data_IF_194024111406
#
_entry.id   IF_194024111406
#
_cell.length_a   1.000
_cell.length_b   1.000
_cell.length_c   1.000
_cell.angle_alpha   90.00
_cell.angle_beta   90.00
_cell.angle_gamma   90.00
#
_symmetry.space_group_name_H-M   'P 1'
#
loop_
_entity.id
_entity.type
_entity.pdbx_description
1 polymer ?
#
# COMPACT_ATOMS: atom_id res chain seq x y z
N UNK A 1 9.87 -33.33 -29.73
CA UNK A 1 7.97 -33.15 -29.43
C UNK A 1 8.42 -33.48 -27.91
N UNK A 2 9.25 -34.80 -27.63
CA UNK A 2 8.96 -35.14 -26.06
C UNK A 2 9.69 -34.38 -25.18
N UNK A 3 10.66 -33.28 -25.08
CA UNK A 3 11.30 -32.17 -24.73
C UNK A 3 10.07 -31.21 -23.87
N UNK A 4 9.51 -30.82 -25.05
CA UNK A 4 8.42 -30.06 -24.62
C UNK A 4 7.34 -30.17 -23.57
N UNK A 5 7.15 -31.18 -23.89
CA UNK A 5 5.80 -32.25 -22.95
C UNK A 5 6.32 -32.28 -21.69
N UNK A 6 8.01 -32.52 -21.77
CA UNK A 6 8.42 -32.78 -19.67
C UNK A 6 8.36 -31.17 -19.58
N UNK A 7 8.93 -29.96 -20.43
CA UNK A 7 8.83 -28.85 -19.69
C UNK A 7 7.56 -28.17 -19.58
N UNK A 8 6.59 -28.71 -20.34
CA UNK A 8 5.28 -28.08 -19.56
C UNK A 8 4.90 -28.92 -18.17
N UNK A 9 5.17 -30.48 -18.21
CA UNK A 9 4.43 -31.22 -17.24
C UNK A 9 5.04 -30.71 -16.07
N UNK A 10 6.96 -30.25 -15.85
CA UNK A 10 6.98 -29.41 -14.90
C UNK A 10 6.97 -27.97 -14.49
N UNK A 11 6.42 -27.21 -15.41
CA UNK A 11 5.92 -26.28 -15.24
C UNK A 11 4.42 -26.41 -14.65
N UNK A 12 3.61 -26.99 -14.94
CA UNK A 12 2.31 -27.40 -14.44
C UNK A 12 2.48 -27.79 -12.89
N UNK A 13 3.47 -28.95 -12.87
CA UNK A 13 3.92 -29.52 -11.19
C UNK A 13 3.89 -28.17 -10.53
N UNK A 14 4.91 -27.63 -10.43
CA UNK A 14 5.13 -26.09 -9.81
C UNK A 14 4.11 -25.45 -9.49
N UNK A 15 3.16 -25.10 -10.54
CA UNK A 15 1.88 -24.29 -10.23
C UNK A 15 0.42 -25.38 -9.36
N UNK A 16 0.48 -26.37 -9.20
CA UNK A 16 -0.21 -27.02 -8.50
C UNK A 16 0.72 -27.07 -7.00
N UNK A 17 1.86 -27.21 -6.72
CA UNK A 17 2.70 -26.64 -5.46
C UNK A 17 2.91 -25.84 -4.68
N UNK A 18 2.46 -24.41 -5.85
CA UNK A 18 2.39 -23.48 -5.72
C UNK A 18 0.47 -23.10 -4.92
N UNK A 19 -0.19 -23.85 -5.36
CA UNK A 19 -1.31 -23.90 -4.66
C UNK A 19 -2.27 -24.57 -3.92
N UNK A 20 -1.30 -25.52 -4.06
CA UNK A 20 -0.95 -26.71 -2.46
C UNK A 20 -0.52 -26.35 -1.05
N UNK A 21 0.76 -25.50 -1.21
CA UNK A 21 1.42 -25.10 -0.23
C UNK A 21 1.00 -23.86 0.31
N UNK A 22 0.88 -23.01 -0.65
CA UNK A 22 0.37 -21.15 -0.15
C UNK A 22 -1.44 -21.23 -0.13
N UNK A 23 -1.96 -20.30 0.59
CA UNK A 23 -2.95 -20.08 0.85
C UNK A 23 -3.43 -18.88 0.27
N UNK A 24 -3.22 -19.12 -1.49
CA UNK A 24 -2.81 -17.80 -2.70
C UNK A 24 -4.46 -18.23 -3.47
N UNK A 25 -4.68 -17.07 -3.69
CA UNK A 25 -6.01 -17.22 -4.81
C UNK A 25 -5.09 -17.72 -6.17
N UNK A 26 -6.61 -18.92 -6.98
CA UNK A 26 -5.67 -19.09 -8.43
C UNK A 26 -4.79 -17.76 -9.04
N UNK A 27 -5.10 -16.42 -8.84
CA UNK A 27 -4.74 -15.69 -9.94
C UNK A 27 -3.30 -15.00 -9.31
N UNK A 28 -3.13 -15.13 -7.65
CA UNK A 28 -1.29 -14.88 -7.20
C UNK A 28 -1.06 -15.69 -7.27
N UNK A 29 -0.88 -17.23 -6.96
CA UNK A 29 -0.58 -17.97 -7.64
C UNK A 29 -0.01 -18.18 -8.66
N UNK A 30 -0.55 -17.82 -10.02
CA UNK A 30 -0.27 -17.48 -11.45
C UNK A 30 0.79 -16.72 -11.62
N UNK A 31 0.41 -15.06 -10.87
CA UNK A 31 1.62 -14.29 -10.76
C UNK A 31 2.91 -14.72 -10.40
N UNK A 32 3.06 -15.42 -9.21
CA UNK A 32 3.92 -16.00 -8.53
C UNK A 32 4.64 -16.72 -9.13
N UNK A 33 3.87 -17.83 -9.89
CA UNK A 33 4.34 -18.76 -10.96
C UNK A 33 4.91 -17.96 -12.12
N UNK A 34 4.26 -17.22 -12.78
CA UNK A 34 4.52 -16.11 -14.07
C UNK A 34 6.16 -15.71 -13.77
N UNK A 35 6.00 -15.25 -12.59
CA UNK A 35 7.80 -14.47 -12.03
C UNK A 35 8.89 -15.67 -11.67
N UNK A 36 8.51 -16.54 -11.35
CA UNK A 36 9.29 -17.76 -11.11
C UNK A 36 9.66 -18.32 -12.58
N UNK A 37 8.92 -18.42 -13.62
CA UNK A 37 9.38 -18.71 -15.32
C UNK A 37 10.39 -17.99 -15.29
N UNK A 38 9.65 -16.47 -15.70
CA UNK A 38 10.76 -15.64 -16.10
C UNK A 38 12.26 -15.45 -15.60
N UNK A 39 12.19 -15.63 -14.28
CA UNK A 39 13.61 -16.07 -13.70
C UNK A 39 14.49 -16.81 -14.34
N UNK A 40 13.87 -17.99 -14.06
CA UNK A 40 14.38 -18.98 -14.76
C UNK A 40 14.96 -18.94 -15.67
N UNK A 41 13.94 -18.61 -16.47
CA UNK A 41 14.69 -18.24 -18.33
C UNK A 41 15.47 -17.34 -18.49
N UNK A 42 15.88 -16.44 -17.64
CA UNK A 42 16.38 -15.42 -17.73
C UNK A 42 18.02 -16.02 -17.32
N UNK A 43 17.95 -16.50 -15.84
CA UNK A 43 19.06 -17.88 -15.00
C UNK A 43 19.64 -18.43 -16.71
N UNK A 44 18.70 -19.42 -16.83
CA UNK A 44 19.66 -20.02 -18.20
C UNK A 44 19.97 -19.49 -19.61
N UNK A 45 19.46 -18.63 -19.81
CA UNK A 45 19.85 -17.46 -20.76
C UNK A 45 21.01 -16.79 -20.56
N UNK A 46 21.27 -16.44 -19.40
CA UNK A 46 22.78 -15.98 -18.93
C UNK A 46 23.70 -16.64 -18.46
N UNK A 47 23.18 -17.84 -18.23
CA UNK A 47 24.45 -19.09 -18.01
C UNK A 47 24.42 -19.48 -18.94
N UNK A 48 23.89 -19.87 -20.30
CA UNK A 48 24.45 -19.95 -21.46
C UNK A 48 25.09 -19.19 -22.15
N UNK A 49 24.66 -18.20 -22.18
CA UNK A 49 25.68 -16.90 -23.06
C UNK A 49 27.08 -17.07 -22.34
N UNK A 50 26.97 -17.02 -20.70
CA UNK A 50 28.20 -16.82 -20.01
C UNK A 50 29.16 -18.51 -20.62
N UNK A 51 28.55 -19.34 -20.66
CA UNK A 51 28.85 -20.58 -21.05
C UNK A 51 29.91 -20.51 -22.53
N UNK A 52 28.80 -19.83 -23.62
CA UNK A 52 29.70 -19.38 -24.79
C UNK A 52 30.47 -18.50 -24.91
N UNK A 53 30.84 -17.76 -24.17
CA UNK A 53 32.19 -16.47 -24.23
C UNK A 53 33.30 -16.97 -23.32
N UNK A 54 32.75 -17.78 -22.41
CA UNK A 54 33.68 -18.30 -21.50
C UNK A 54 34.52 -19.75 -21.74
N UNK A 55 35.86 -19.77 -22.56
CA UNK A 55 36.39 -21.02 -22.94
C UNK A 55 36.21 -22.52 -22.37
N UNK A 56 36.64 -23.05 -22.93
CA UNK A 56 36.28 -24.80 -22.19
C UNK A 56 36.94 -25.22 -21.48
N UNK A 57 37.26 -24.09 -20.72
CA UNK A 57 37.46 -24.50 -19.44
C UNK A 57 36.09 -24.31 -18.12
N UNK A 58 35.39 -23.94 -18.17
CA UNK A 58 34.31 -23.55 -18.15
C UNK A 58 32.93 -24.75 -17.93
N UNK A 59 33.00 -25.53 -18.79
CA UNK A 59 31.76 -26.38 -18.75
C UNK A 59 31.90 -27.65 -17.84
N UNK A 60 32.64 -27.14 -16.93
CA UNK A 60 32.67 -28.45 -15.92
C UNK A 60 31.29 -27.91 -14.50
N UNK A 61 30.72 -29.12 -14.83
CA UNK A 61 29.38 -29.36 -13.83
C UNK A 61 29.62 -28.09 -12.49
N UNK A 62 30.34 -27.63 -11.59
CA UNK A 62 30.18 -26.97 -10.78
C UNK A 62 30.37 -25.85 -10.99
N UNK A 63 31.24 -25.37 -12.34
CA UNK A 63 31.24 -24.00 -12.03
C UNK A 63 29.52 -23.52 -12.67
N UNK A 64 28.77 -24.33 -13.66
CA UNK A 64 27.61 -23.92 -14.10
C UNK A 64 26.73 -23.97 -12.64
N UNK A 65 26.86 -24.81 -12.13
CA UNK A 65 25.87 -24.87 -10.65
C UNK A 65 26.21 -23.27 -9.75
N UNK A 66 27.56 -23.35 -9.44
CA UNK A 66 28.67 -21.86 -9.15
C UNK A 66 27.50 -20.68 -9.85
N UNK A 67 27.07 -20.73 -10.85
CA UNK A 67 27.17 -19.60 -11.91
C UNK A 67 25.32 -19.54 -12.09
N UNK A 68 24.79 -20.00 -12.18
CA UNK A 68 23.44 -20.45 -11.64
C UNK A 68 22.73 -19.98 -10.37
N UNK A 69 23.76 -19.95 -8.72
CA UNK A 69 23.75 -20.17 -7.76
C UNK A 69 24.08 -18.02 -7.45
N UNK A 70 24.82 -17.87 -8.46
CA UNK A 70 25.17 -16.35 -7.94
C UNK A 70 23.98 -15.44 -8.65
N UNK A 71 23.68 -15.80 -10.40
CA UNK A 71 22.40 -15.18 -10.56
C UNK A 71 21.51 -15.11 -9.97
N UNK A 72 21.07 -16.65 -9.01
CA UNK A 72 19.86 -16.84 -8.24
C UNK A 72 19.58 -15.30 -7.06
N UNK A 73 21.09 -15.62 -6.44
CA UNK A 73 21.32 -14.54 -5.39
C UNK A 73 21.63 -12.80 -6.01
N UNK A 74 21.50 -12.88 -6.51
CA UNK A 74 21.33 -11.26 -7.76
C UNK A 74 20.05 -11.05 -8.00
N UNK A 75 18.99 -12.43 -8.52
CA UNK A 75 17.75 -11.94 -8.44
C UNK A 75 17.04 -11.82 -7.07
N UNK A 76 17.24 -12.62 -6.34
CA UNK A 76 16.52 -12.68 -4.96
C UNK A 76 17.11 -10.92 -4.26
N UNK A 77 18.02 -10.26 -4.32
CA UNK A 77 18.45 -9.02 -3.88
C UNK A 77 17.54 -7.86 -4.58
N UNK A 78 17.89 -8.07 -5.99
CA UNK A 78 17.09 -7.16 -6.99
C UNK A 78 15.09 -7.05 -7.20
N UNK A 79 15.16 -8.26 -6.99
CA UNK A 79 13.71 -8.17 -7.51
C UNK A 79 12.77 -8.76 -6.55
N UNK A 80 13.00 -10.51 -5.47
CA UNK A 80 12.33 -10.73 -4.80
C UNK A 80 12.31 -10.07 -3.44
N UNK A 81 13.43 -9.63 -3.16
CA UNK A 81 13.58 -8.48 -1.43
C UNK A 81 12.04 -7.41 -1.94
N UNK A 82 11.90 -6.78 -3.16
CA UNK A 82 11.66 -5.38 -3.58
C UNK A 82 9.76 -6.38 -3.40
N UNK A 83 9.50 -7.12 -3.97
CA UNK A 83 7.96 -8.11 -4.39
C UNK A 83 7.97 -8.67 -3.07
N UNK A 84 8.45 -8.52 -1.54
CA UNK A 84 8.08 -9.35 -0.80
C UNK A 84 7.39 -8.40 0.27
N UNK A 85 5.46 -8.73 0.09
CA UNK A 85 4.81 -8.06 1.11
C UNK A 85 3.62 -8.70 0.78
N UNK A 86 2.57 -8.55 2.36
CA UNK A 86 1.10 -8.79 2.32
C UNK A 86 0.22 -8.15 1.18
N UNK A 87 -0.16 -8.84 0.08
CA UNK A 87 -0.59 -8.11 -1.04
C UNK A 87 -2.08 -8.72 -1.31
N UNK A 88 -3.19 -8.02 -1.47
CA UNK A 88 -4.01 -8.74 -1.97
C UNK A 88 -4.42 -7.92 -3.28
N UNK A 89 -3.88 -8.74 -4.30
CA UNK A 89 -3.86 -8.19 -5.92
C UNK A 89 -5.58 -7.47 -5.97
N UNK A 90 -5.65 -6.27 -5.93
CA UNK A 90 -7.17 -5.89 -6.79
C UNK A 90 -6.72 -6.45 -8.43
N UNK A 91 -8.29 -6.29 -8.71
CA UNK A 91 -8.89 -6.52 -10.31
C UNK A 91 -7.91 -6.52 -11.64
N UNK A 92 -7.22 -5.64 -11.92
CA UNK A 92 -6.38 -4.43 -12.91
C UNK A 92 -5.04 -5.63 -13.34
N UNK A 93 -5.24 -6.95 -13.03
CA UNK A 93 -3.79 -7.80 -13.14
C UNK A 93 -4.09 -8.66 -14.55
N UNK A 94 -5.13 -8.55 -14.88
CA UNK A 94 -4.88 -9.73 -15.73
C UNK A 94 -4.79 -9.42 -17.20
N UNK A 95 -4.71 -8.22 -17.87
CA UNK A 95 -3.99 -7.58 -18.82
C UNK A 95 -2.64 -7.53 -18.74
N UNK A 96 -2.13 -7.61 -17.70
CA UNK A 96 -0.63 -7.47 -17.40
C UNK A 96 -0.27 -8.83 -17.68
N UNK A 97 -1.40 -9.99 -17.06
CA UNK A 97 -0.73 -11.65 -16.82
C UNK A 97 -0.69 -11.80 -18.43
N UNK A 98 -2.11 -11.15 -18.89
CA UNK A 98 -2.22 -11.82 -20.51
C UNK A 98 -0.94 -11.07 -21.38
N UNK A 99 -0.53 -10.18 -21.13
CA UNK A 99 0.77 -9.55 -21.91
C UNK A 99 1.86 -10.15 -21.46
N UNK A 100 2.39 -10.67 -20.25
CA UNK A 100 3.44 -11.54 -19.62
C UNK A 100 3.19 -12.71 -20.17
N UNK A 101 2.33 -13.63 -20.37
CA UNK A 101 2.16 -15.10 -21.06
C UNK A 101 2.14 -14.85 -22.15
N UNK A 102 1.67 -14.07 -23.52
CA UNK A 102 2.20 -13.43 -24.52
C UNK A 102 3.65 -13.60 -25.03
N UNK A 103 4.37 -12.58 -24.20
CA UNK A 103 6.10 -12.64 -24.47
C UNK A 103 6.50 -13.56 -23.49
N UNK A 104 6.44 -14.10 -22.68
CA UNK A 104 6.61 -15.94 -22.52
C UNK A 104 6.32 -16.55 -23.59
N UNK A 105 5.18 -16.77 -24.02
CA UNK A 105 4.57 -17.48 -25.10
C UNK A 105 5.92 -17.51 -26.66
N UNK A 106 5.91 -16.52 -26.50
CA UNK A 106 7.28 -15.72 -28.07
C UNK A 106 8.55 -16.69 -27.62
N UNK A 107 9.02 -16.22 -26.53
CA UNK A 107 10.28 -16.81 -26.46
C UNK A 107 10.30 -18.44 -25.93
N UNK A 108 9.22 -18.82 -25.99
CA UNK A 108 9.45 -20.35 -25.93
C UNK A 108 9.41 -20.85 -27.22
N UNK A 109 7.97 -20.38 -27.96
CA UNK A 109 8.21 -20.58 -29.37
C UNK A 109 9.33 -20.59 -30.34
N UNK A 110 9.93 -19.41 -29.93
CA UNK A 110 11.49 -18.53 -30.45
C UNK A 110 12.54 -20.14 -30.20
N UNK A 111 12.75 -19.99 -28.92
CA UNK A 111 13.65 -21.68 -28.57
C UNK A 111 13.05 -22.63 -29.32
N UNK A 112 11.99 -23.51 -29.32
CA UNK A 112 11.72 -24.47 -29.68
C UNK A 112 11.84 -24.31 -31.30
N UNK A 113 11.69 -23.46 -32.24
CA UNK A 113 11.85 -22.95 -33.41
C UNK A 113 13.19 -23.03 -33.93
N UNK A 114 14.21 -22.72 -33.10
CA UNK A 114 15.63 -23.06 -33.38
C UNK A 114 16.25 -24.10 -33.70
N UNK A 115 15.70 -25.27 -32.81
CA UNK A 115 15.68 -26.64 -32.74
C UNK A 115 15.20 -27.62 -33.49
N UNK A 116 14.24 -27.13 -34.36
CA UNK A 116 13.72 -27.40 -35.82
C UNK A 116 14.23 -26.98 -37.37
N UNK A 117 14.81 -25.81 -37.08
CA UNK A 117 15.12 -25.28 -38.35
C UNK A 117 16.92 -25.03 -38.36
N UNK A 118 17.40 -25.33 -37.66
CA UNK A 118 18.90 -25.98 -37.25
C UNK A 118 19.95 -27.13 -36.83
N UNK A 119 18.79 -28.35 -36.32
CA UNK A 119 19.21 -29.30 -35.86
C UNK A 119 20.03 -29.05 -34.35
N UNK A 120 19.77 -27.39 -34.29
CA UNK A 120 20.82 -26.91 -32.94
C UNK A 120 21.81 -26.72 -33.12
N UNK A 121 22.52 -26.89 -34.25
CA UNK A 121 23.91 -26.89 -34.76
C UNK A 121 24.68 -25.74 -35.18
N UNK A 122 23.38 -24.24 -35.70
CA UNK A 122 23.98 -23.37 -35.74
C UNK A 122 24.68 -22.39 -34.22
N UNK A 123 25.72 -21.70 -34.30
CA UNK A 123 26.08 -21.30 -33.00
C UNK A 123 25.50 -19.60 -33.31
N UNK A 124 25.76 -19.04 -34.11
CA UNK A 124 24.76 -17.76 -34.06
C UNK A 124 23.64 -17.31 -34.04
N UNK A 125 22.77 -18.26 -34.30
CA UNK A 125 21.36 -18.39 -34.44
C UNK A 125 21.01 -18.72 -32.55
N UNK A 126 21.74 -19.23 -31.94
CA UNK A 126 21.58 -19.57 -30.44
C UNK A 126 21.80 -18.52 -29.75
N UNK A 127 22.88 -18.27 -30.19
CA UNK A 127 23.45 -16.79 -29.69
C UNK A 127 22.03 -15.45 -29.26
N UNK A 128 21.74 -15.61 -31.16
CA UNK A 128 20.97 -14.41 -31.21
C UNK A 128 19.52 -14.56 -30.37
N UNK A 129 19.11 -16.09 -30.34
CA UNK A 129 17.84 -16.64 -29.62
C UNK A 129 17.90 -16.51 -28.03
N UNK A 130 19.46 -16.01 -27.67
CA UNK A 130 19.38 -16.17 -26.23
C UNK A 130 19.24 -15.02 -25.66
N UNK A 131 19.95 -13.73 -26.78
CA UNK A 131 20.22 -12.58 -26.07
C UNK A 131 18.56 -11.97 -26.16
N UNK A 132 17.72 -12.35 -27.09
CA UNK A 132 16.69 -12.29 -27.46
C UNK A 132 15.54 -12.74 -26.06
N UNK A 133 15.55 -13.09 -25.76
CA UNK A 133 15.06 -14.49 -24.67
C UNK A 133 15.50 -13.69 -23.27
N UNK A 134 16.56 -13.55 -23.01
CA UNK A 134 16.92 -12.07 -22.30
C UNK A 134 16.68 -10.70 -22.12
N UNK A 135 16.03 -10.13 -23.12
CA UNK A 135 15.62 -9.21 -22.94
C UNK A 135 14.42 -9.25 -22.75
N UNK A 136 13.24 -9.71 -23.48
CA UNK A 136 12.07 -10.42 -23.16
C UNK A 136 12.14 -10.35 -21.70
N UNK A 137 12.66 -11.81 -21.56
CA UNK A 137 12.81 -12.03 -19.41
C UNK A 137 12.36 -10.28 -18.51
N UNK A 138 14.14 -9.71 -19.15
CA UNK A 138 14.16 -7.88 -19.01
C UNK A 138 12.49 -7.24 -18.45
N UNK A 139 11.93 -7.21 -19.81
CA UNK A 139 10.48 -6.80 -20.33
C UNK A 139 9.62 -7.00 -19.30
N UNK A 140 9.44 -8.29 -19.52
CA UNK A 140 8.04 -9.05 -18.81
C UNK A 140 8.64 -9.06 -16.83
N UNK A 141 9.49 -8.68 -16.51
CA UNK A 141 9.64 -8.61 -15.29
C UNK A 141 9.70 -7.14 -14.76
N UNK A 142 10.14 -6.38 -15.59
CA UNK A 142 9.48 -4.62 -15.83
C UNK A 142 8.17 -4.54 -15.79
N UNK A 143 7.20 -5.01 -16.63
CA UNK A 143 5.94 -5.22 -16.33
C UNK A 143 5.34 -6.12 -15.34
N UNK A 144 5.53 -6.58 -14.83
CA UNK A 144 4.96 -7.60 -13.97
C UNK A 144 5.35 -6.47 -12.54
N UNK A 145 6.50 -5.75 -11.94
CA UNK A 145 6.85 -5.39 -11.19
C UNK A 145 6.38 -3.80 -10.97
N UNK A 146 6.46 -3.35 -12.52
CA UNK A 146 5.43 -2.21 -12.16
C UNK A 146 4.11 -1.90 -12.45
N UNK A 147 3.67 -3.25 -12.49
CA UNK A 147 1.87 -3.45 -12.14
C UNK A 147 1.80 -3.83 -10.31
N UNK A 148 2.71 -4.32 -10.40
CA UNK A 148 2.97 -4.58 -8.43
C UNK A 148 3.03 -3.23 -7.32
N UNK A 149 3.70 -2.34 -8.31
CA UNK A 149 4.51 -1.24 -7.82
C UNK A 149 3.12 0.08 -7.90
N UNK A 150 2.37 -0.50 -9.06
CA UNK A 150 0.63 0.97 -8.99
C UNK A 150 0.15 -0.08 -8.02
N UNK A 151 -0.06 -1.22 -8.36
CA UNK A 151 -1.39 -1.82 -7.16
C UNK A 151 -1.10 -1.55 -5.58
N UNK A 152 0.63 -1.30 -5.20
CA UNK A 152 0.46 -1.27 -3.62
C UNK A 152 0.38 0.49 -3.37
N UNK A 153 0.17 1.22 -4.17
CA UNK A 153 -0.02 2.75 -4.45
C UNK A 153 -1.14 2.74 -4.12
N UNK A 154 -1.92 2.19 -4.79
CA UNK A 154 -3.39 2.42 -5.02
C UNK A 154 -4.04 1.73 -3.78
N UNK A 155 -3.24 0.64 -3.00
CA UNK A 155 -4.03 0.32 -1.70
C UNK A 155 -3.62 1.26 -0.87
N UNK A 156 -2.13 2.04 -1.09
CA UNK A 156 -1.76 2.77 0.51
C UNK A 156 -2.81 4.35 0.06
N UNK A 157 -3.07 4.57 -0.96
CA UNK A 157 -4.30 5.64 -1.41
C UNK A 157 -5.60 5.97 -0.62
N UNK A 158 -6.03 4.26 -0.77
CA UNK A 158 -7.75 4.05 -0.67
C UNK A 158 -6.96 3.94 0.83
N UNK A 159 -6.25 3.12 1.92
CA UNK A 159 -6.16 3.05 3.29
C UNK A 159 -5.92 4.92 3.71
N UNK A 160 -5.04 6.09 3.19
CA UNK A 160 -4.86 7.38 3.23
C UNK A 160 -6.68 7.88 3.44
N UNK A 161 -7.48 7.79 1.81
CA UNK A 161 -8.68 8.48 1.94
C UNK A 161 -9.52 7.54 3.32
N UNK A 162 -9.47 6.34 3.49
CA UNK A 162 -10.53 5.67 4.65
C UNK A 162 -9.69 6.46 5.61
N UNK A 163 -8.74 6.51 6.03
CA UNK A 163 -8.54 7.68 7.33
C UNK A 163 -8.63 8.92 7.39
N UNK A 164 -8.72 9.77 6.16
CA UNK A 164 -8.94 10.89 6.18
C UNK A 164 -10.64 11.01 6.28
N UNK A 165 -11.14 10.42 5.73
CA UNK A 165 -12.91 10.11 5.72
C UNK A 165 -12.97 9.55 7.22
N UNK A 166 -12.58 9.25 7.92
CA UNK A 166 -12.79 8.53 9.81
C UNK A 166 -12.45 9.96 10.24
N UNK A 167 -11.44 10.80 10.09
CA UNK A 167 -11.02 12.27 10.68
C UNK A 167 -12.25 13.06 10.68
N UNK A 168 -12.84 13.56 9.34
CA UNK A 168 -13.91 14.10 9.08
C UNK A 168 -15.07 13.65 9.67
N UNK A 169 -15.51 12.65 9.65
CA UNK A 169 -16.25 11.78 10.52
C UNK A 169 -16.30 12.21 12.33
N UNK A 170 -15.43 12.47 12.76
CA UNK A 170 -15.45 12.81 14.20
C UNK A 170 -15.41 13.67 14.29
N UNK A 171 -14.35 14.68 13.45
CA UNK A 171 -14.42 16.13 13.97
C UNK A 171 -16.22 16.81 13.47
N UNK A 172 -16.52 16.30 12.77
CA UNK A 172 -18.07 16.49 12.66
C UNK A 172 -19.47 16.15 13.90
N UNK A 173 -18.33 14.96 14.32
CA UNK A 173 -19.90 14.51 15.71
C UNK A 173 -19.03 15.17 16.40
N UNK A 174 -17.84 15.29 17.08
CA UNK A 174 -17.28 16.76 17.62
C UNK A 174 -17.94 17.97 17.73
N UNK A 175 -17.69 18.25 17.01
CA UNK A 175 -18.83 19.72 16.58
C UNK A 175 -20.13 19.70 16.82
N UNK A 176 -20.82 18.72 16.22
CA UNK A 176 -22.16 18.34 16.77
C UNK A 176 -22.24 18.34 18.58
N UNK A 177 -21.40 17.39 18.88
CA UNK A 177 -21.53 17.82 20.89
C UNK A 177 -21.06 19.06 21.15
N UNK A 178 -20.43 19.57 20.86
CA UNK A 178 -20.02 20.69 20.69
C UNK A 178 -21.33 22.17 21.22
N UNK A 179 -21.49 22.00 19.77
CA UNK A 179 -23.07 22.97 19.37
C UNK A 179 -24.07 22.50 20.48
N UNK A 180 -24.73 21.41 20.63
CA UNK A 180 -25.56 20.53 21.91
C UNK A 180 -24.94 21.09 23.08
N UNK A 181 -23.96 21.00 23.74
CA UNK A 181 -23.26 21.76 24.73
C UNK A 181 -23.58 22.79 25.32
N UNK A 182 -23.03 23.89 24.05
CA UNK A 182 -23.35 25.46 24.14
C UNK A 182 -24.64 25.51 23.90
N UNK A 183 -26.18 24.76 23.43
CA UNK A 183 -27.47 24.65 23.23
C UNK A 183 -28.20 24.46 25.15
N UNK A 184 -27.41 23.61 25.45
CA UNK A 184 -28.06 23.06 27.08
C UNK A 184 -27.71 23.90 27.85
N UNK A 185 -26.41 25.07 27.99
CA UNK A 185 -25.85 25.76 28.52
C UNK A 185 -26.78 26.93 28.64
N UNK A 186 -27.01 27.20 27.02
CA UNK A 186 -27.80 28.57 27.25
C UNK A 186 -29.29 28.40 27.57
N UNK A 187 -30.14 27.02 27.76
CA UNK A 187 -31.31 26.88 28.41
C UNK A 187 -31.20 26.63 29.64
N UNK A 188 -30.23 26.21 30.19
CA UNK A 188 -29.55 26.37 31.79
C UNK A 188 -29.37 27.77 31.80
N UNK A 189 -29.00 28.38 31.66
CA UNK A 189 -28.61 29.79 31.82
C UNK A 189 -29.99 31.12 31.85
N UNK A 190 -31.11 30.08 31.26
CA UNK A 190 -32.25 31.08 31.14
C UNK A 190 -33.06 30.43 32.39
N UNK A 191 -33.11 28.89 32.13
CA UNK A 191 -34.06 28.74 33.64
C UNK A 191 -33.51 29.18 35.09
N UNK A 192 -31.86 29.54 35.32
CA UNK A 192 -31.33 30.14 36.35
C UNK A 192 -32.02 31.34 36.40
N UNK A 193 -31.72 31.99 35.32
CA UNK A 193 -32.60 33.53 35.39
C UNK A 193 -33.98 33.68 35.86
N UNK A 194 -34.62 32.83 35.37
CA UNK A 194 -36.33 33.02 35.85
C UNK A 194 -36.34 32.07 37.21
N UNK A 195 -35.66 31.16 37.67
CA UNK A 195 -35.44 30.71 39.13
C UNK A 195 -35.33 32.14 40.34
N UNK A 196 -34.15 32.51 39.67
CA UNK A 196 -33.38 33.95 40.82
C UNK A 196 -34.81 34.98 40.79
N UNK A 197 -35.68 35.51 39.25
CA UNK A 197 -36.82 35.92 39.37
C UNK A 197 -37.96 35.67 40.80
N UNK A 198 -37.85 34.37 40.84
CA UNK A 198 -38.61 33.92 41.79
C UNK A 198 -38.43 33.62 43.47
N UNK A 199 -37.26 34.13 43.67
CA UNK A 199 -36.84 34.08 45.03
C UNK A 199 -36.05 32.90 45.46
N UNK A 200 -35.34 31.61 44.66
CA UNK A 200 -35.02 30.60 45.15
C UNK A 200 -33.93 31.14 45.71
N UNK A 201 -33.36 30.17 46.71
CA UNK A 201 -32.11 30.62 47.66
C UNK A 201 -31.08 30.49 46.79
N UNK A 202 -30.53 31.81 47.21
CA UNK A 202 -29.11 32.48 46.36
C UNK A 202 -27.96 31.71 46.38
N UNK A 203 -27.70 30.72 47.50
CA UNK A 203 -26.76 29.47 47.29
C UNK A 203 -26.45 28.63 45.98
N UNK A 204 -27.44 28.09 45.48
CA UNK A 204 -27.49 27.12 45.02
C UNK A 204 -27.60 27.82 43.64
N UNK A 205 -28.29 28.92 43.36
CA UNK A 205 -28.17 29.77 41.96
C UNK A 205 -26.49 30.56 41.76
N UNK A 206 -26.01 29.89 42.62
CA UNK A 206 -24.58 30.35 42.99
C UNK A 206 -23.72 29.52 42.40
N UNK A 207 -23.89 28.13 43.19
CA UNK A 207 -23.16 27.45 42.67
C UNK A 207 -23.38 26.66 40.94
N UNK A 208 -24.56 26.92 40.77
CA UNK A 208 -25.07 26.40 39.34
C UNK A 208 -24.76 27.47 38.73
N UNK A 209 -24.44 28.90 38.54
CA UNK A 209 -23.76 30.07 37.87
C UNK A 209 -22.26 29.32 37.95
N UNK A 210 -21.42 29.21 38.76
CA UNK A 210 -20.18 28.91 39.18
C UNK A 210 -19.83 27.68 38.00
N UNK A 211 -20.74 26.66 38.56
CA UNK A 211 -20.49 25.74 37.57
C UNK A 211 -20.86 25.97 35.65
N UNK A 212 -21.17 26.51 35.14
CA UNK A 212 -21.89 27.37 33.94
C UNK A 212 -20.57 28.11 33.64
N UNK A 213 -20.12 28.90 35.06
CA UNK A 213 -19.31 30.17 33.87
C UNK A 213 -17.79 29.47 33.49
N UNK A 214 -17.82 28.35 33.40
CA UNK A 214 -16.68 26.96 32.83
C UNK A 214 -16.63 27.18 31.76
N UNK A 215 -18.52 27.29 30.90
CA UNK A 215 -18.99 27.21 29.60
C UNK A 215 -18.74 28.48 28.80
N UNK A 216 -18.82 29.63 29.81
CA UNK A 216 -18.63 30.93 29.62
C UNK A 216 -17.37 31.19 29.11
N UNK A 217 -16.15 30.55 29.81
CA UNK A 217 -14.79 30.64 29.24
C UNK A 217 -14.53 30.03 27.78
N UNK A 218 -14.70 29.68 27.11
CA UNK A 218 -15.19 29.07 25.90
C UNK A 218 -15.02 30.49 25.15
N UNK A 219 -13.71 30.71 24.91
CA UNK A 219 -12.96 32.03 23.93
C UNK A 219 -13.50 31.47 22.81
N UNK A 220 -14.50 32.60 21.70
CA UNK A 220 -14.46 32.72 20.81
C UNK A 220 -13.65 33.33 20.11
N UNK A 221 -12.76 32.22 19.45
CA UNK A 221 -11.22 32.99 18.37
C UNK A 221 -11.45 33.87 17.64
N UNK A 222 -12.91 33.39 17.32
CA UNK A 222 -13.24 34.14 15.64
C UNK A 222 -13.13 33.16 14.28
N UNK A 223 -12.62 31.85 14.63
CA UNK A 223 -12.32 30.79 13.99
C UNK A 223 -13.37 29.38 14.38
N UNK A 224 -14.42 29.42 14.04
CA UNK A 224 -15.77 27.82 14.35
C UNK A 224 -14.70 26.84 14.70
N UNK A 225 -13.81 26.47 13.81
CA UNK A 225 -13.21 25.10 14.11
C UNK A 225 -11.76 24.80 15.19
N UNK A 226 -11.44 26.55 15.33
CA UNK A 226 -10.28 26.69 16.78
C UNK A 226 -11.29 25.91 17.73
N UNK A 227 -12.75 27.31 17.61
CA UNK A 227 -13.35 27.31 18.51
C UNK A 227 -13.81 25.95 19.26
N UNK A 228 -13.95 25.23 18.46
CA UNK A 228 -14.57 23.63 18.60
C UNK A 228 -13.03 23.20 19.42
N UNK A 229 -12.56 22.80 18.80
CA UNK A 229 -11.01 22.16 19.23
C UNK A 229 -10.83 22.58 20.70
N UNK A 230 -10.71 23.79 20.57
CA UNK A 230 -10.41 24.35 22.45
C UNK A 230 -11.38 23.64 23.09
N UNK A 231 -13.08 23.98 22.99
CA UNK A 231 -13.46 23.82 23.73
C UNK A 231 -13.61 22.41 23.95
N UNK A 232 -13.49 20.89 23.19
CA UNK A 232 -13.07 19.80 23.66
C UNK A 232 -11.77 19.53 24.64
N UNK A 233 -10.63 20.18 24.06
CA UNK A 233 -9.72 20.45 24.84
C UNK A 233 -9.92 20.57 26.53
N UNK A 234 -10.91 21.78 26.73
CA UNK A 234 -10.96 22.18 27.58
C UNK A 234 -11.49 21.81 28.73
N UNK A 235 -12.91 21.09 28.22
CA UNK A 235 -13.59 19.89 29.09
C UNK A 235 -12.51 19.14 29.37
N UNK A 236 -11.34 18.61 28.15
CA UNK A 236 -10.84 17.09 28.91
C UNK A 236 -9.93 18.09 29.74
N UNK A 237 -9.06 18.92 29.93
CA UNK A 237 -8.09 19.75 31.34
C UNK A 237 -8.81 19.57 31.77
N UNK A 238 -10.27 20.24 32.12
CA UNK A 238 -11.10 20.32 33.98
C UNK A 238 -11.15 19.23 34.42
N UNK A 239 -11.85 18.09 33.37
CA UNK A 239 -11.64 16.88 34.19
C UNK A 239 -10.73 16.03 34.52
N UNK A 240 -9.59 16.52 34.21
CA UNK A 240 -8.10 16.15 34.41
C UNK A 240 -7.38 17.03 35.53
N UNK A 241 -8.52 17.96 36.42
CA UNK A 241 -8.09 19.38 36.88
C UNK A 241 -6.77 20.21 36.59
N UNK A 242 -6.36 19.92 35.34
CA UNK A 242 -5.55 20.89 34.12
C UNK A 242 -6.03 22.26 33.94
N UNK A 243 -5.21 23.51 34.25
CA UNK A 243 -5.84 24.91 34.27
C UNK A 243 -5.37 24.87 32.66
N UNK A 244 -5.88 25.06 31.77
CA UNK A 244 -5.76 25.54 30.18
C UNK A 244 -5.83 26.69 30.00
N UNK A 245 -4.79 28.04 29.72
CA UNK A 245 -5.10 29.07 29.39
C UNK A 245 -4.20 29.12 28.11
N UNK A 246 -5.43 29.72 27.27
CA UNK A 246 -5.26 30.17 25.44
C UNK A 246 -5.52 31.52 24.82
N UNK A 247 -4.36 32.25 24.38
CA UNK A 247 -4.47 33.52 23.85
C UNK A 247 -4.51 33.14 22.71
N UNK A 248 -5.02 33.05 21.72
CA UNK A 248 -5.40 33.10 20.50
C UNK A 248 -5.99 33.65 19.03
N UNK A 249 -5.95 34.29 18.35
CA UNK A 249 -6.66 35.33 17.38
C UNK A 249 -7.01 34.18 16.13
N UNK A 250 -7.95 33.27 16.36
CA UNK A 250 -8.62 32.62 14.68
C UNK A 250 -8.86 33.64 13.58
N UNK A 251 -8.96 34.45 13.63
CA UNK A 251 -9.40 35.43 12.87
C UNK A 251 -8.13 35.29 11.22
N UNK A 252 -6.98 35.19 12.47
CA UNK A 252 -5.60 35.03 11.24
C UNK A 252 -5.41 33.75 10.92
N UNK A 253 -6.31 32.63 11.65
CA UNK A 253 -5.82 31.22 11.11
C UNK A 253 -7.04 31.05 10.21
N UNK A 254 -7.87 31.80 9.64
CA UNK A 254 -8.65 31.73 8.22
C UNK A 254 -8.11 31.07 6.80
N UNK A 255 -7.27 31.38 6.92
CA UNK A 255 -6.55 30.15 5.23
C UNK A 255 -5.81 28.85 5.85
N UNK A 256 -6.14 28.67 7.34
CA UNK A 256 -5.79 27.29 7.32
C UNK A 256 -7.27 26.26 7.14
N UNK A 257 -6.92 25.07 6.43
CA UNK A 257 -7.71 24.36 6.29
C UNK A 257 -8.11 23.45 7.82
N UNK A 258 -9.72 23.14 8.31
CA UNK A 258 -10.13 22.76 9.16
C UNK A 258 -8.96 21.43 10.00
N UNK A 259 -8.95 20.53 9.21
CA UNK A 259 -8.41 19.37 9.06
C UNK A 259 -6.49 19.62 9.67
N UNK A 260 -6.16 20.47 9.21
CA UNK A 260 -4.76 21.40 9.64
C UNK A 260 -4.62 21.85 10.98
N UNK A 261 -6.10 22.35 10.81
CA UNK A 261 -5.74 23.27 12.87
C UNK A 261 -6.22 21.79 13.34
N UNK A 262 -6.93 20.68 13.41
CA UNK A 262 -7.32 19.62 14.35
C UNK A 262 -6.04 18.54 14.53
N UNK A 263 -4.99 19.02 13.59
CA UNK A 263 -3.82 17.81 13.96
C UNK A 263 -2.81 18.75 14.19
N UNK A 264 -2.91 19.94 14.76
CA UNK A 264 -2.04 20.78 15.80
C UNK A 264 -2.40 20.80 17.19
#
# INVERSE_FOLDING_TARGET
FSNMINYFTIYLMVFISILACMKFTATDALYWWLAGMIMQHATYSITFLCSRLISSLFYSLPFLILLNIIVWLFEYFFIERKLRGNYNFKKNYRQTLLVTIAILGTTVVLNSSKDIFSNGNDPALTIITSIYSLICCVFAMMTLMGNFQKNRLENELVIVEQLWNNEQKQFEASKQNVEMLNMYCHDLKHLLTMMKERNSTDEFIGEVTNALSVFDAMKTTGNHALDVILTEKSLICKQKEIKLTCMADGKQLAFMQTTDLYSI
#
